data_IF_628718260983
#
_entry.id   IF_628718260983
#
_cell.length_a   1.000
_cell.length_b   1.000
_cell.length_c   1.000
_cell.angle_alpha   90.00
_cell.angle_beta   90.00
_cell.angle_gamma   90.00
#
_symmetry.space_group_name_H-M   'P 1'
#
loop_
_entity.id
_entity.type
_entity.pdbx_description
1 polymer ?
#
# COMPACT_ATOMS: atom_id res chain seq x y z
N UNK A 1 -19.43 25.85 -86.65
CA UNK A 1 -19.39 26.45 -85.57
C UNK A 1 -20.27 25.95 -84.51
N UNK A 2 -20.17 24.74 -83.85
CA UNK A 2 -21.53 23.92 -82.93
C UNK A 2 -21.96 23.83 -81.97
N UNK A 3 -23.62 24.19 -81.80
CA UNK A 3 -23.95 24.78 -80.95
C UNK A 3 -25.03 23.91 -80.09
N UNK A 4 -24.80 23.47 -78.59
CA UNK A 4 -25.88 23.02 -77.90
C UNK A 4 -26.57 21.77 -78.36
N UNK A 5 -26.34 20.73 -76.68
CA UNK A 5 -27.21 20.26 -76.00
C UNK A 5 -27.93 19.60 -76.18
N UNK A 6 -28.20 18.29 -75.34
CA UNK A 6 -28.96 17.91 -74.90
C UNK A 6 -29.73 16.19 -75.31
N UNK A 7 -29.37 15.35 -75.04
CA UNK A 7 -30.52 14.35 -74.92
C UNK A 7 -29.92 13.58 -73.48
N UNK A 8 -31.38 12.92 -72.69
CA UNK A 8 -30.96 12.48 -71.63
C UNK A 8 -31.33 11.12 -71.77
N UNK A 9 -31.55 10.21 -71.32
CA UNK A 9 -32.08 8.90 -70.87
C UNK A 9 -31.00 8.17 -69.67
N UNK A 10 -31.55 8.03 -68.38
CA UNK A 10 -31.62 7.10 -67.42
C UNK A 10 -31.24 5.67 -67.41
N UNK A 11 -30.44 5.27 -66.55
CA UNK A 11 -30.41 3.79 -66.49
C UNK A 11 -29.37 2.86 -66.86
N UNK A 12 -28.67 1.87 -65.77
CA UNK A 12 -28.42 0.65 -65.67
C UNK A 12 -26.98 0.60 -64.38
N UNK A 13 -27.52 0.11 -63.25
CA UNK A 13 -27.28 -0.69 -62.17
C UNK A 13 -26.17 -2.10 -62.58
N UNK A 14 -25.01 -2.17 -61.94
CA UNK A 14 -25.24 -3.14 -61.20
C UNK A 14 -24.10 -3.55 -59.95
N UNK A 15 -24.91 -4.22 -58.28
CA UNK A 15 -24.29 -5.38 -57.53
C UNK A 15 -23.39 -4.41 -56.75
N UNK A 16 -23.93 -4.03 -55.25
CA UNK A 16 -22.28 -3.89 -54.44
C UNK A 16 -22.20 -5.35 -54.07
N UNK A 17 -20.91 -5.32 -54.18
CA UNK A 17 -20.13 -6.70 -53.02
C UNK A 17 -19.84 -6.04 -51.96
N UNK A 18 -20.37 -6.55 -51.17
CA UNK A 18 -20.49 -6.89 -49.63
C UNK A 18 -19.19 -7.38 -49.40
N UNK A 19 -17.92 -6.94 -48.94
CA UNK A 19 -16.61 -7.40 -48.52
C UNK A 19 -16.68 -7.33 -46.72
N UNK A 20 -17.15 -8.39 -46.15
CA UNK A 20 -17.00 -8.67 -44.45
C UNK A 20 -15.76 -7.84 -44.39
N UNK A 21 -15.36 -6.70 -43.56
CA UNK A 21 -13.94 -6.88 -43.14
C UNK A 21 -14.23 -7.49 -41.49
N UNK A 22 -13.76 -8.09 -41.24
CA UNK A 22 -13.63 -8.93 -39.62
C UNK A 22 -13.22 -7.70 -38.50
N UNK A 23 -14.04 -7.33 -38.10
CA UNK A 23 -14.30 -6.44 -36.62
C UNK A 23 -13.04 -6.52 -35.68
N UNK A 24 -11.76 -6.21 -36.00
CA UNK A 24 -10.97 -6.06 -35.42
C UNK A 24 -11.38 -5.94 -33.96
N UNK A 25 -12.27 -6.37 -33.34
CA UNK A 25 -12.54 -6.14 -31.75
C UNK A 25 -11.01 -6.29 -31.45
N UNK A 26 -10.00 -5.18 -30.62
CA UNK A 26 -8.94 -4.92 -29.87
C UNK A 26 -9.67 -5.33 -28.83
N UNK A 27 -8.88 -6.85 -28.53
CA UNK A 27 -8.86 -7.12 -27.38
C UNK A 27 -7.72 -6.72 -26.60
N UNK A 28 -7.97 -5.44 -25.97
CA UNK A 28 -7.22 -4.74 -25.36
C UNK A 28 -6.97 -5.74 -24.12
N UNK A 29 -5.53 -6.39 -24.34
CA UNK A 29 -4.45 -7.39 -23.39
C UNK A 29 -4.99 -6.30 -22.70
N UNK A 30 -5.66 -7.29 -20.85
CA UNK A 30 -5.85 -6.51 -19.93
C UNK A 30 -4.18 -6.36 -19.27
N UNK A 31 -3.75 -5.30 -19.15
CA UNK A 31 -2.31 -5.18 -18.48
C UNK A 31 -1.76 -6.03 -17.44
N UNK A 32 -1.17 -6.93 -17.68
CA UNK A 32 -0.73 -8.17 -17.12
C UNK A 32 0.75 -8.00 -16.02
N UNK A 33 0.72 -6.30 -15.86
CA UNK A 33 1.61 -5.75 -15.05
C UNK A 33 0.87 -5.04 -13.75
N UNK A 34 -0.43 -5.41 -13.59
CA UNK A 34 -1.33 -4.67 -12.35
C UNK A 34 -1.67 -5.65 -11.38
N UNK A 35 -1.40 -7.05 -11.73
CA UNK A 35 -1.90 -8.30 -10.90
C UNK A 35 -0.96 -8.78 -9.68
N UNK A 36 0.27 -8.09 -10.04
CA UNK A 36 1.62 -9.02 -9.39
C UNK A 36 1.52 -8.46 -7.81
N UNK A 37 0.92 -7.67 -7.64
CA UNK A 37 0.53 -7.22 -6.26
C UNK A 37 -0.93 -7.09 -5.95
N UNK A 38 -1.37 -7.58 -4.92
CA UNK A 38 -2.87 -7.92 -4.30
C UNK A 38 -2.82 -7.74 -3.05
N UNK A 39 -3.76 -6.28 -2.44
CA UNK A 39 -4.06 -5.78 -1.06
C UNK A 39 -4.83 -7.06 -0.26
N UNK A 40 -4.58 -7.20 0.83
CA UNK A 40 -5.46 -8.21 1.47
C UNK A 40 -6.53 -6.82 1.74
N UNK A 41 -7.90 -7.74 2.17
CA UNK A 41 -8.82 -6.76 2.54
C UNK A 41 -8.76 -7.41 4.28
N UNK A 42 -8.66 -5.75 4.63
CA UNK A 42 -8.21 -5.35 6.34
C UNK A 42 -9.46 -5.23 7.01
N UNK A 43 -10.52 -4.76 6.37
CA UNK A 43 -12.17 -4.18 6.78
C UNK A 43 -12.46 -4.60 8.05
N UNK A 44 -12.24 -5.46 8.11
CA UNK A 44 -12.69 -6.11 9.21
C UNK A 44 -11.61 -6.39 10.60
N UNK A 45 -10.91 -6.17 10.13
CA UNK A 45 -9.70 -6.30 11.25
C UNK A 45 -9.24 -4.61 11.89
N UNK A 46 -9.77 -3.53 11.04
CA UNK A 46 -9.69 -2.02 11.26
C UNK A 46 -10.07 -1.89 13.04
N UNK A 47 -9.39 -0.90 13.46
CA UNK A 47 -9.97 -0.75 15.01
C UNK A 47 -11.02 0.24 14.82
N UNK A 48 -12.02 -0.35 15.59
CA UNK A 48 -13.33 0.73 15.60
C UNK A 48 -13.45 0.98 17.42
N UNK A 49 -12.33 1.25 18.16
CA UNK A 49 -11.81 1.17 19.42
C UNK A 49 -12.39 2.73 19.86
N UNK A 50 -14.03 2.95 20.64
CA UNK A 50 -14.29 4.20 21.08
C UNK A 50 -13.18 5.70 21.73
N UNK A 51 -12.51 6.75 21.06
CA UNK A 51 -11.71 7.07 21.36
C UNK A 51 -10.30 6.81 21.23
N UNK A 52 -10.09 6.41 20.72
CA UNK A 52 -8.45 6.18 20.18
C UNK A 52 -8.04 6.74 18.84
N UNK A 53 -7.05 6.90 18.44
CA UNK A 53 -6.45 6.81 17.25
C UNK A 53 -7.35 6.35 16.19
N UNK A 54 -7.33 5.52 16.06
CA UNK A 54 -8.19 4.27 15.20
C UNK A 54 -9.49 4.24 14.70
N UNK A 55 -10.29 4.89 15.98
CA UNK A 55 -11.67 5.70 15.81
C UNK A 55 -11.92 6.96 15.44
N UNK A 56 -10.94 7.78 15.57
CA UNK A 56 -10.91 9.06 14.98
C UNK A 56 -9.82 9.10 13.78
N UNK A 57 -8.86 8.04 12.85
CA UNK A 57 -8.04 8.33 11.98
C UNK A 57 -8.49 9.17 10.95
N UNK A 58 -9.53 9.18 10.36
CA UNK A 58 -10.16 9.21 9.13
C UNK A 58 -10.61 10.97 9.24
N UNK A 59 -10.72 11.14 10.60
CA UNK A 59 -11.74 12.24 11.05
C UNK A 59 -10.76 13.25 11.51
N UNK A 60 -9.87 13.03 12.01
CA UNK A 60 -7.92 13.74 12.55
C UNK A 60 -7.78 14.94 11.40
N UNK A 61 -7.86 15.95 11.50
CA UNK A 61 -7.17 17.07 10.54
C UNK A 61 -6.13 16.79 10.26
N UNK A 62 -4.86 16.27 10.50
CA UNK A 62 -3.80 15.90 10.24
C UNK A 62 -3.88 14.74 9.08
N UNK A 63 -5.21 13.72 9.02
CA UNK A 63 -5.12 12.70 8.29
C UNK A 63 -6.24 12.65 7.41
N UNK A 64 -7.00 13.58 7.09
CA UNK A 64 -7.80 13.98 6.14
C UNK A 64 -7.06 14.03 4.56
N UNK A 65 -6.03 14.47 5.09
CA UNK A 65 -5.05 14.99 3.38
C UNK A 65 -4.57 13.31 3.27
N UNK A 66 -4.42 12.11 4.09
CA UNK A 66 -4.04 10.93 3.29
C UNK A 66 -5.15 10.20 2.26
N UNK A 67 -4.97 10.05 1.31
CA UNK A 67 -5.30 9.26 0.02
C UNK A 67 -6.32 8.38 1.00
N UNK A 68 -7.56 7.93 0.13
CA UNK A 68 -8.30 7.15 0.80
C UNK A 68 -8.79 5.83 -0.53
N UNK A 69 -8.62 4.41 -0.27
CA UNK A 69 -9.35 3.27 -0.41
C UNK A 69 -7.78 3.02 -1.68
N UNK A 70 -7.77 2.24 -2.75
CA UNK A 70 -6.98 1.62 -3.70
C UNK A 70 -6.38 2.62 -4.08
N UNK A 71 -4.82 2.91 -3.63
CA UNK A 71 -3.66 3.88 -3.57
C UNK A 71 -2.15 2.82 -4.51
N UNK A 72 -1.39 3.46 -5.25
CA UNK A 72 -0.09 2.93 -5.74
C UNK A 72 0.60 3.63 -5.04
N UNK A 73 2.04 2.93 -4.30
CA UNK A 73 3.15 3.26 -3.70
C UNK A 73 4.19 2.49 -4.24
N UNK A 74 5.12 3.29 -4.69
CA UNK A 74 6.67 2.75 -5.11
C UNK A 74 5.89 1.52 -6.30
N UNK A 75 4.67 1.62 -7.03
CA UNK A 75 4.59 0.80 -7.76
C UNK A 75 3.37 -0.57 -7.22
N UNK A 76 3.37 -0.13 -6.08
CA UNK A 76 2.69 -1.49 -5.13
C UNK A 76 1.36 -1.17 -4.84
N UNK A 77 0.49 -1.77 -5.13
CA UNK A 77 -1.16 -1.56 -4.72
C UNK A 77 -1.38 -1.45 -3.15
N UNK A 78 -2.35 -0.58 -2.81
CA UNK A 78 -2.73 -0.65 -1.22
C UNK A 78 -3.60 -0.40 -1.14
N UNK A 79 -4.71 -0.81 -0.02
CA UNK A 79 -6.10 -0.37 0.05
C UNK A 79 -6.16 0.58 1.87
N UNK A 80 -6.24 1.38 1.49
CA UNK A 80 -6.16 2.68 2.59
C UNK A 80 -7.36 3.21 3.02
N UNK A 81 -8.41 1.67 3.70
CA UNK A 81 -9.93 1.49 4.20
C UNK A 81 -9.67 2.02 5.22
N UNK A 82 -8.63 2.10 6.05
CA UNK A 82 -8.76 2.06 7.74
C UNK A 82 -7.27 1.73 8.33
N UNK A 83 -7.67 1.63 9.45
CA UNK A 83 -6.52 1.12 10.20
C UNK A 83 -6.36 0.22 11.36
N UNK A 84 -5.07 -0.90 11.48
CA UNK A 84 -5.50 -1.51 12.60
C UNK A 84 -4.00 -1.04 13.40
N UNK A 85 -4.26 -0.47 14.63
CA UNK A 85 -3.53 -0.34 15.95
C UNK A 85 -3.96 -1.67 16.50
N UNK A 86 -2.14 -1.50 17.33
CA UNK A 86 -2.14 -3.08 18.24
C UNK A 86 -1.74 -2.03 19.78
N UNK A 87 -1.53 -2.41 20.72
CA UNK A 87 -1.39 -2.35 22.31
C UNK A 87 -0.30 -1.73 22.06
N UNK A 88 -0.08 -0.66 22.73
CA UNK A 88 1.31 -0.30 23.46
C UNK A 88 1.22 0.26 24.69
N UNK A 89 2.39 0.26 25.33
CA UNK A 89 2.41 1.15 27.02
C UNK A 89 1.51 2.38 26.86
N UNK A 90 1.53 3.24 25.68
CA UNK A 90 0.76 4.40 25.75
C UNK A 90 -0.55 4.08 25.73
N UNK A 91 -1.28 2.92 24.97
CA UNK A 91 -2.50 2.69 24.70
C UNK A 91 -2.82 1.50 24.97
N UNK A 92 -2.61 0.58 26.70
CA UNK A 92 -2.79 -0.37 27.08
C UNK A 92 -4.54 -1.10 26.74
N UNK A 93 -5.09 -0.61 25.84
CA UNK A 93 -6.73 -0.81 25.66
C UNK A 93 -6.98 -0.99 24.78
N UNK A 94 -5.81 -0.98 23.75
CA UNK A 94 -5.71 -1.48 21.88
C UNK A 94 -5.54 -3.07 22.46
N UNK A 95 -5.78 -4.02 20.90
CA UNK A 95 -6.06 -4.94 21.02
C UNK A 95 -4.11 -5.54 20.83
N UNK A 96 -3.78 -6.59 22.28
CA UNK A 96 -2.63 -7.18 21.72
C UNK A 96 -2.40 -7.94 20.61
N UNK A 97 -3.12 -8.58 20.18
CA UNK A 97 -2.96 -8.92 18.65
C UNK A 97 -4.10 -9.02 17.59
N UNK A 98 -3.72 -8.91 16.38
CA UNK A 98 -4.96 -8.84 15.53
C UNK A 98 -4.90 -10.78 15.10
N UNK A 99 -5.50 -11.28 14.81
CA UNK A 99 -5.42 -12.72 14.34
C UNK A 99 -6.31 -13.16 13.29
N UNK A 100 -5.16 -13.95 12.09
CA UNK A 100 -6.32 -15.07 11.22
C UNK A 100 -6.38 -14.05 9.88
N UNK A 101 -5.57 -12.91 9.80
CA UNK A 101 -5.88 -12.19 8.45
C UNK A 101 -5.75 -12.89 7.44
N UNK A 102 -6.60 -13.33 6.63
CA UNK A 102 -6.62 -14.45 5.80
C UNK A 102 -5.86 -13.90 4.61
N UNK A 103 -4.99 -14.57 3.95
CA UNK A 103 -3.91 -14.73 2.70
C UNK A 103 -4.46 -15.44 2.05
N UNK A 104 -4.43 -16.97 2.12
CA UNK A 104 -4.69 -17.97 1.33
C UNK A 104 -4.02 -18.19 -0.38
N UNK A 105 -2.78 -17.93 -0.03
CA UNK A 105 -1.92 -17.78 -1.17
C UNK A 105 -0.43 -17.94 -0.79
N UNK A 106 0.21 -18.68 -1.89
CA UNK A 106 1.60 -17.81 -2.19
C UNK A 106 1.97 -16.30 -2.64
N UNK A 107 3.39 -16.24 -2.48
CA UNK A 107 3.69 -15.08 -2.60
C UNK A 107 5.37 -14.71 -2.44
N UNK A 108 5.82 -13.94 -3.18
CA UNK A 108 7.48 -13.73 -3.02
C UNK A 108 7.89 -12.50 -1.82
N UNK A 109 6.75 -11.89 -1.99
CA UNK A 109 6.51 -10.46 -1.37
C UNK A 109 5.68 -10.20 -0.36
N UNK A 110 6.04 -9.36 0.63
CA UNK A 110 4.90 -8.64 1.45
C UNK A 110 5.19 -7.66 1.97
N UNK A 111 3.94 -6.61 1.79
CA UNK A 111 4.21 -5.32 1.29
C UNK A 111 3.42 -4.81 2.57
N UNK A 112 3.97 -3.75 3.13
CA UNK A 112 3.20 -3.10 4.78
C UNK A 112 3.29 -1.68 4.05
N UNK A 113 2.20 -0.87 4.13
CA UNK A 113 1.91 0.34 4.47
C UNK A 113 1.85 0.74 6.23
N UNK A 114 2.78 1.19 6.33
CA UNK A 114 2.36 1.60 8.04
C UNK A 114 3.01 2.49 8.74
N UNK A 115 2.85 2.98 9.96
CA UNK A 115 3.68 4.15 10.86
C UNK A 115 3.61 3.53 12.20
N UNK A 116 3.85 4.21 12.87
CA UNK A 116 3.56 4.17 14.85
C UNK A 116 3.39 5.68 15.36
N UNK A 117 2.02 5.32 15.84
CA UNK A 117 2.69 6.83 17.19
C UNK A 117 3.00 6.51 18.23
N UNK A 118 4.05 7.42 18.81
CA UNK A 118 4.46 7.96 19.90
C UNK A 118 6.04 7.82 19.62
N UNK A 119 6.85 7.66 20.58
CA UNK A 119 7.56 7.17 20.26
C UNK A 119 8.78 6.06 21.05
N UNK A 120 9.95 5.59 19.89
CA UNK A 120 10.35 4.35 20.88
C UNK A 120 11.97 4.57 20.74
N UNK A 121 12.61 3.96 21.02
CA UNK A 121 14.43 3.82 20.67
C UNK A 121 14.32 2.93 19.34
N UNK A 122 15.51 3.43 18.41
CA UNK A 122 15.79 2.74 16.92
C UNK A 122 16.43 1.21 17.43
N UNK A 123 15.90 0.13 16.92
CA UNK A 123 16.12 -1.02 17.20
C UNK A 123 14.85 -2.02 17.84
N UNK A 124 14.23 -0.96 18.57
CA UNK A 124 12.87 -1.55 19.34
C UNK A 124 12.03 -2.45 18.62
N UNK A 125 11.49 -3.93 18.83
CA UNK A 125 10.63 -4.26 18.27
C UNK A 125 9.68 -3.78 18.49
N UNK A 126 8.16 -3.13 17.71
CA UNK A 126 6.86 -2.69 18.36
C UNK A 126 6.38 -3.48 17.69
N UNK A 127 6.46 -4.36 16.57
CA UNK A 127 5.19 -5.57 16.67
C UNK A 127 6.29 -6.76 15.89
N UNK A 128 5.38 -7.89 15.53
CA UNK A 128 5.56 -9.08 15.15
C UNK A 128 4.68 -9.39 14.50
N UNK A 129 5.29 -9.51 12.74
CA UNK A 129 4.38 -10.39 11.98
C UNK A 129 4.33 -11.75 11.67
N UNK A 130 3.68 -12.65 12.13
CA UNK A 130 3.58 -14.04 12.44
C UNK A 130 2.77 -14.42 10.86
N UNK A 131 3.67 -15.40 10.02
CA UNK A 131 3.32 -15.98 8.70
C UNK A 131 2.92 -17.47 9.33
N UNK A 132 1.38 -17.80 8.81
CA UNK A 132 0.44 -19.35 9.24
C UNK A 132 1.37 -19.76 7.94
N UNK A 133 1.81 -20.90 7.47
CA UNK A 133 1.39 -21.53 5.71
C UNK A 133 0.54 -22.54 6.53
N UNK A 134 0.00 -22.95 5.33
CA UNK A 134 -1.05 -23.89 4.70
C UNK A 134 -0.88 -25.16 5.26
N UNK A 135 0.89 -26.20 5.38
CA UNK A 135 1.44 -27.08 5.69
C UNK A 135 1.41 -27.15 7.17
N UNK A 136 1.29 -26.35 8.14
CA UNK A 136 1.49 -26.14 9.28
C UNK A 136 2.47 -25.14 9.95
N UNK A 137 3.17 -24.73 8.67
CA UNK A 137 4.46 -24.19 9.07
C UNK A 137 4.52 -22.61 9.78
N UNK A 138 5.43 -22.49 10.64
CA UNK A 138 5.49 -20.57 10.73
C UNK A 138 6.43 -20.03 10.90
N UNK A 139 6.58 -18.65 10.79
CA UNK A 139 7.82 -17.52 10.39
C UNK A 139 7.14 -16.42 11.31
N UNK A 140 7.91 -15.95 11.89
CA UNK A 140 7.86 -14.76 12.22
C UNK A 140 9.23 -13.46 12.00
N UNK A 141 8.31 -12.45 11.67
CA UNK A 141 9.26 -11.43 10.99
C UNK A 141 9.16 -9.96 11.94
N UNK A 142 9.93 -9.54 12.99
CA UNK A 142 9.88 -8.58 13.85
C UNK A 142 9.60 -7.02 13.00
N UNK A 143 8.91 -6.12 12.93
CA UNK A 143 8.94 -4.66 12.96
C UNK A 143 9.29 -4.06 13.88
N UNK A 144 10.21 -3.03 12.94
CA UNK A 144 11.97 -2.75 14.38
C UNK A 144 11.79 -1.23 13.86
N UNK A 145 11.44 0.06 15.14
CA UNK A 145 11.87 1.10 15.20
C UNK A 145 13.00 1.39 14.31
N UNK A 146 13.35 2.30 13.57
CA UNK A 146 13.81 3.06 12.83
C UNK A 146 15.08 2.07 11.78
N UNK A 147 14.48 0.81 11.82
CA UNK A 147 14.81 0.04 10.61
C UNK A 147 13.98 -0.34 9.94
N UNK A 148 12.40 -0.23 10.17
CA UNK A 148 11.37 -0.60 9.53
C UNK A 148 10.54 0.70 8.80
N UNK A 149 10.29 1.27 10.42
CA UNK A 149 9.21 2.47 10.57
C UNK A 149 10.03 3.93 11.18
N UNK A 150 9.18 4.51 11.47
CA UNK A 150 9.28 5.48 12.53
C UNK A 150 8.32 6.25 12.72
N UNK A 151 7.77 6.77 13.77
CA UNK A 151 6.84 8.08 14.11
C UNK A 151 6.09 8.53 13.06
N UNK A 152 4.49 8.28 12.84
CA UNK A 152 3.66 8.84 11.49
C UNK A 152 3.75 10.38 11.54
N UNK A 153 4.23 11.05 12.76
CA UNK A 153 4.32 12.16 12.53
C UNK A 153 6.20 12.75 12.74
N UNK A 154 6.18 13.09 11.88
CA UNK A 154 7.42 13.97 11.18
C UNK A 154 7.93 15.15 12.35
N UNK A 155 8.73 15.36 13.48
CA UNK A 155 8.65 16.57 14.31
C UNK A 155 9.76 17.22 13.64
N UNK A 156 9.83 18.45 13.78
CA UNK A 156 10.59 20.04 13.33
C UNK A 156 11.69 19.28 13.67
N UNK A 157 12.10 18.66 14.89
CA UNK A 157 13.16 18.26 15.61
C UNK A 157 13.87 17.61 15.23
N UNK A 158 13.33 16.42 14.34
CA UNK A 158 13.80 14.86 14.18
C UNK A 158 14.54 14.96 13.55
N UNK A 159 16.08 14.33 14.44
CA UNK A 159 17.55 14.08 13.62
C UNK A 159 17.64 13.66 12.40
N UNK A 160 17.00 12.26 12.74
CA UNK A 160 16.97 11.18 11.71
C UNK A 160 15.58 10.40 11.16
N UNK A 161 15.52 10.83 10.18
CA UNK A 161 13.96 10.33 9.25
C UNK A 161 13.68 8.98 8.62
N UNK A 162 15.09 8.54 7.90
CA UNK A 162 15.59 7.59 7.01
C UNK A 162 14.88 6.15 8.12
N UNK A 163 14.80 5.60 7.18
CA UNK A 163 14.73 4.16 8.12
C UNK A 163 16.03 3.56 7.58
N UNK A 164 16.62 1.78 8.31
CA UNK A 164 17.95 1.53 7.74
C UNK A 164 17.59 0.29 6.76
N UNK A 165 17.01 0.18 7.14
CA UNK A 165 16.29 -1.12 5.96
C UNK A 165 15.71 -0.68 5.03
N UNK A 166 17.00 -1.35 3.78
CA UNK A 166 17.27 -1.35 2.08
C UNK A 166 15.57 -1.12 1.42
N UNK A 167 14.27 -2.22 1.93
CA UNK A 167 13.48 -2.56 1.31
C UNK A 167 12.29 -1.69 2.04
N UNK A 168 12.36 -0.60 2.95
CA UNK A 168 12.09 0.57 3.80
C UNK A 168 12.07 1.95 3.61
N UNK A 169 11.23 2.94 3.47
CA UNK A 169 11.13 4.24 2.76
C UNK A 169 9.84 4.66 3.40
N UNK A 170 9.56 6.05 3.56
CA UNK A 170 8.79 6.88 3.30
C UNK A 170 7.89 6.61 2.10
N UNK A 171 6.47 6.38 1.87
CA UNK A 171 5.68 6.31 0.53
C UNK A 171 5.08 6.80 0.24
N UNK A 172 4.76 7.66 1.10
CA UNK A 172 3.49 9.12 1.11
C UNK A 172 4.32 10.40 2.38
N UNK A 173 3.89 11.54 2.27
CA UNK A 173 3.77 11.98 3.41
C UNK A 173 3.60 13.48 2.97
N UNK A 174 2.48 14.54 3.84
CA UNK A 174 1.85 15.45 3.68
C UNK A 174 1.30 16.23 5.02
N UNK A 175 1.54 17.75 4.39
CA UNK A 175 1.07 18.74 5.57
C UNK A 175 0.01 18.85 5.99
N UNK A 176 -0.24 18.80 7.13
CA UNK A 176 -1.99 18.71 7.83
C UNK A 176 -2.65 19.95 7.23
N UNK A 177 -3.56 20.17 7.94
CA UNK A 177 -4.32 21.19 8.20
C UNK A 177 -4.16 21.90 9.48
N UNK A 178 -3.59 21.33 10.39
CA UNK A 178 -3.38 21.80 11.47
C UNK A 178 -2.22 21.19 12.65
N UNK A 179 -1.39 20.98 11.98
CA UNK A 179 -0.05 20.37 12.79
C UNK A 179 0.11 21.77 13.62
N UNK A 180 0.64 20.72 15.01
CA UNK A 180 1.16 21.45 16.28
C UNK A 180 2.33 22.15 16.05
N UNK A 181 2.79 23.46 16.94
CA UNK A 181 3.79 24.05 16.26
C UNK A 181 5.49 23.50 16.00
N UNK A 182 5.37 22.41 17.07
CA UNK A 182 6.70 21.11 16.77
C UNK A 182 6.35 20.20 15.80
N UNK A 183 5.01 20.14 14.99
CA UNK A 183 5.14 19.32 14.00
C UNK A 183 5.53 19.56 12.71
N UNK A 184 6.02 18.76 11.84
CA UNK A 184 6.39 19.29 10.34
C UNK A 184 5.57 19.04 9.51
N UNK A 185 5.35 17.31 9.40
CA UNK A 185 4.16 16.50 8.43
C UNK A 185 4.30 15.15 8.94
N UNK A 186 2.66 14.51 8.20
CA UNK A 186 2.25 13.17 8.43
C UNK A 186 3.07 12.31 7.54
N UNK A 187 3.62 11.49 7.45
CA UNK A 187 4.36 10.40 6.75
C UNK A 187 3.75 8.83 6.81
N UNK A 188 4.17 7.70 5.73
CA UNK A 188 3.52 6.73 6.11
C UNK A 188 4.62 5.55 5.20
N UNK A 189 5.09 5.19 6.05
CA UNK A 189 6.12 4.06 5.41
C UNK A 189 5.53 2.40 4.76
N UNK A 190 6.16 2.22 3.52
CA UNK A 190 6.11 1.18 2.97
C UNK A 190 7.75 0.14 3.46
N UNK A 191 6.97 -1.22 3.69
CA UNK A 191 8.00 -2.05 4.31
C UNK A 191 7.74 -3.37 3.35
N UNK A 192 8.99 -4.19 3.12
CA UNK A 192 8.96 -4.84 2.16
C UNK A 192 9.61 -6.01 2.31
N UNK A 193 8.87 -7.17 2.53
CA UNK A 193 9.52 -8.45 3.28
C UNK A 193 9.82 -9.43 2.67
N UNK A 194 10.68 -10.44 2.38
CA UNK A 194 10.64 -11.57 1.35
C UNK A 194 9.82 -12.41 2.42
N UNK A 195 8.80 -13.12 1.46
CA UNK A 195 8.17 -14.50 2.00
C UNK A 195 8.86 -15.45 2.32
N UNK A 196 9.35 -15.84 3.52
CA UNK A 196 10.43 -16.74 4.11
C UNK A 196 10.27 -18.45 3.49
N UNK A 197 9.22 -18.73 2.74
CA UNK A 197 8.67 -19.79 2.60
C UNK A 197 7.91 -20.14 1.43
N UNK A 198 8.27 -20.24 -0.20
CA UNK A 198 7.62 -19.37 -1.33
C UNK A 198 7.20 -21.37 -1.77
N UNK A 199 7.38 -22.60 -1.08
CA UNK A 199 6.66 -23.77 -1.43
C UNK A 199 5.38 -24.17 -1.14
N UNK A 200 5.08 -23.20 -0.13
CA UNK A 200 4.01 -23.09 0.79
C UNK A 200 2.96 -21.81 0.83
N UNK A 201 1.71 -22.33 0.05
CA UNK A 201 0.60 -20.84 0.36
C UNK A 201 0.74 -20.10 1.57
N UNK A 202 1.10 -19.10 1.80
CA UNK A 202 0.46 -18.85 3.27
C UNK A 202 -0.98 -19.16 3.64
N UNK A 203 -1.25 -19.24 4.48
CA UNK A 203 -2.30 -19.36 5.42
C UNK A 203 -3.53 -18.24 5.94
N UNK A 204 -2.78 -17.77 7.07
CA UNK A 204 -3.15 -16.72 7.19
C UNK A 204 -1.77 -15.72 7.92
N UNK A 205 -1.89 -14.22 8.29
CA UNK A 205 -0.87 -13.36 9.06
C UNK A 205 -1.60 -13.03 10.50
N UNK A 206 -0.77 -13.28 11.61
CA UNK A 206 -1.27 -12.35 12.70
C UNK A 206 -0.36 -11.38 12.50
N UNK A 207 -1.21 -10.21 13.69
CA UNK A 207 0.37 -9.09 13.88
C UNK A 207 0.59 -8.61 15.46
N UNK A 208 0.91 -9.02 16.26
CA UNK A 208 1.71 -9.03 17.54
C UNK A 208 2.59 -8.28 18.37
N UNK A 209 1.40 -7.16 19.04
CA UNK A 209 2.60 -6.22 19.99
C UNK A 209 3.58 -6.75 20.54
N UNK A 210 4.51 -5.91 20.34
CA UNK A 210 5.53 -6.07 21.53
C UNK A 210 5.36 -5.32 22.77
N UNK A 211 4.29 -4.71 22.89
CA UNK A 211 4.01 -3.84 24.35
C UNK A 211 5.24 -2.65 24.25
N UNK A 212 5.47 -2.41 23.35
CA UNK A 212 6.29 -1.47 22.97
C UNK A 212 6.16 0.06 23.85
N UNK A 213 6.56 1.24 23.65
CA UNK A 213 5.94 2.48 23.78
C UNK A 213 5.66 3.06 22.73
N UNK A 214 6.10 2.75 21.49
CA UNK A 214 4.96 3.13 20.20
C UNK A 214 3.91 2.34 19.97
N UNK A 215 2.62 2.76 19.57
CA UNK A 215 1.43 2.32 18.80
C UNK A 215 1.84 1.99 17.38
N UNK A 216 2.02 0.22 17.36
CA UNK A 216 2.02 -0.32 15.66
C UNK A 216 0.92 0.26 15.12
N UNK A 217 1.20 0.59 13.75
CA UNK A 217 -0.09 0.82 12.85
C UNK A 217 0.07 0.24 11.70
N UNK A 218 -0.85 -0.62 11.42
CA UNK A 218 -0.85 -1.04 10.03
C UNK A 218 -1.98 -0.74 9.08
N UNK A 219 -1.73 0.14 8.51
CA UNK A 219 -2.61 0.78 7.52
C UNK A 219 -3.14 -0.07 6.68
N UNK A 220 -2.11 -1.02 5.61
CA UNK A 220 -2.29 -1.90 4.13
C UNK A 220 -1.39 -2.94 4.38
N UNK A 221 -2.37 -3.59 4.17
CA UNK A 221 -1.10 -5.32 3.76
C UNK A 221 -1.35 -5.75 2.70
N UNK A 222 -0.39 -6.23 1.08
CA UNK A 222 -0.44 -5.87 -0.11
C UNK A 222 0.68 -7.33 -0.06
N UNK A 223 0.14 -8.18 -0.85
CA UNK A 223 0.84 -9.40 -1.18
C UNK A 223 1.28 -10.10 -2.38
N UNK A 224 2.16 -10.25 -3.32
CA UNK A 224 2.58 -10.58 -4.42
C UNK A 224 4.15 -11.26 -5.03
N UNK A 225 4.27 -11.16 -5.80
CA UNK A 225 5.45 -11.31 -6.95
C UNK A 225 6.30 -9.69 -7.39
N UNK A 226 5.41 -8.83 -7.43
CA UNK A 226 5.81 -7.66 -7.40
C UNK A 226 7.01 -6.95 -6.35
N UNK A 227 8.09 -6.62 -7.24
CA UNK A 227 9.07 -6.24 -5.99
C UNK A 227 8.63 -4.32 -6.33
N UNK A 228 8.53 -3.57 -5.20
CA UNK A 228 8.70 -2.20 -5.48
C UNK A 228 9.32 -1.56 -6.82
N UNK A 229 8.83 -0.62 -7.32
CA UNK A 229 9.64 0.21 -7.67
C UNK A 229 10.08 1.51 -7.34
N UNK A 230 11.29 1.70 -7.59
CA UNK A 230 12.16 2.56 -6.59
C UNK A 230 13.16 3.56 -7.48
N UNK A 231 12.83 4.83 -7.62
CA UNK A 231 13.99 5.57 -8.08
C UNK A 231 15.23 5.55 -6.82
N UNK A 232 16.49 6.00 -7.61
CA UNK A 232 17.15 5.91 -6.38
C UNK A 232 17.66 6.80 -5.05
N UNK A 233 17.36 6.57 -3.80
CA UNK A 233 17.29 7.24 -2.71
C UNK A 233 18.32 8.64 -2.69
N UNK A 234 17.85 9.84 -2.96
CA UNK A 234 18.45 10.39 -2.73
C UNK A 234 19.68 10.49 -1.45
N UNK A 235 21.08 9.88 -1.91
CA UNK A 235 21.87 10.29 -1.18
C UNK A 235 21.88 11.83 -1.03
N UNK A 236 22.60 11.80 0.46
CA UNK A 236 22.61 13.16 0.87
C UNK A 236 24.07 13.36 0.62
N UNK A 237 24.52 14.13 -0.79
CA UNK A 237 25.54 14.99 -0.73
C UNK A 237 26.67 15.29 0.33
N UNK A 238 27.59 14.20 0.07
CA UNK A 238 28.83 14.83 0.79
C UNK A 238 29.26 16.63 1.13
N UNK A 239 29.10 16.83 2.11
CA UNK A 239 29.38 18.68 2.26
C UNK A 239 30.78 18.26 2.05
N UNK A 240 31.68 19.19 1.19
CA UNK A 240 32.83 19.04 1.22
C UNK A 240 33.00 20.81 2.04
#
# INVERSE_FOLDING_TARGET
METRRFDALTALLPALLWVAVPDLRAQTDKADGEEDSQPIDLSAFYGKVSGTEGDSWFTHPDWKIVPKGLQNFDGILFDLSGTLLLKSQNMPQLKEAVRNVPVKRKCRYIHLLHGFGYSDEDGTTIATMEIHYANGEKRAIPIICGVHVRNWWKEKTEKISDVSDPNSRVAWSGQGEYPPPDRASVRLFRSTFVNPLLNAPIDHIDFVSQNSKAIPCIVSLSVGDKKPVVGPKATKAEER
#
